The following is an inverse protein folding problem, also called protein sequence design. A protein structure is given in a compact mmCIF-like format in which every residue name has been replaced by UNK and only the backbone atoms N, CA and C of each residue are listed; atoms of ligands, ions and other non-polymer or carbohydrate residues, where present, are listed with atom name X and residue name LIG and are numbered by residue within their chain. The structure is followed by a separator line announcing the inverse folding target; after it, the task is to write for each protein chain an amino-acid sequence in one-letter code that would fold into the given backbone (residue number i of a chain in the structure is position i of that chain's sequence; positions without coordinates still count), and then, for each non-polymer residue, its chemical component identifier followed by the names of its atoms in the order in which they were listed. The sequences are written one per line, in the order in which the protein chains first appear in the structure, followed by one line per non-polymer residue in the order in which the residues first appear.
data_IF_479740770644
#
_entry.id   IF_479740770644
#
_cell.length_a   1.000
_cell.length_b   1.000
_cell.length_c   1.000
_cell.angle_alpha   90.00
_cell.angle_beta   90.00
_cell.angle_gamma   90.00
#
_symmetry.space_group_name_H-M   'P 1'
#
loop_
_entity.id
_entity.type
_entity.pdbx_description
1 polymer ?
#
# COMPACT_ATOMS: atom_id res chain seq x y z
N UNK A 1 25.91 46.97 8.34
CA UNK A 1 26.23 47.56 7.47
C UNK A 1 27.42 47.18 6.79
N UNK A 2 27.51 46.67 5.57
CA UNK A 2 28.31 47.05 4.57
C UNK A 2 27.98 46.12 3.45
N UNK A 3 27.44 47.12 2.35
CA UNK A 3 27.51 46.85 0.91
C UNK A 3 29.05 46.94 0.14
N UNK A 4 28.87 46.33 -1.24
CA UNK A 4 28.26 46.42 -2.55
C UNK A 4 29.68 45.52 -3.35
N UNK A 5 28.22 44.61 -4.06
CA UNK A 5 28.59 44.84 -5.38
C UNK A 5 29.94 44.14 -6.52
N UNK A 6 29.62 43.05 -6.93
CA UNK A 6 30.11 43.55 -9.01
C UNK A 6 29.35 42.94 -9.48
N UNK A 7 29.02 43.03 -11.02
CA UNK A 7 28.36 42.21 -11.86
C UNK A 7 29.31 42.02 -12.69
N UNK A 8 28.88 40.70 -13.81
CA UNK A 8 29.68 41.13 -15.62
C UNK A 8 28.81 40.03 -16.09
N UNK A 9 28.33 40.50 -16.59
CA UNK A 9 27.94 39.92 -18.93
C UNK A 9 28.03 38.61 -18.91
N UNK A 10 27.56 37.57 -20.10
CA UNK A 10 27.58 37.24 -21.04
C UNK A 10 28.39 37.01 -22.31
N UNK A 11 28.17 35.85 -22.88
CA UNK A 11 28.46 35.81 -24.26
C UNK A 11 27.66 34.47 -24.85
N UNK A 12 27.51 34.64 -26.19
CA UNK A 12 26.61 33.65 -26.97
C UNK A 12 27.54 32.87 -27.87
N UNK A 13 26.84 31.57 -28.44
CA UNK A 13 27.17 31.40 -29.76
C UNK A 13 26.94 30.08 -30.36
N UNK A 14 25.71 29.82 -30.87
CA UNK A 14 25.75 28.71 -32.42
C UNK A 14 26.98 27.26 -32.39
N UNK A 15 26.30 26.21 -32.84
CA UNK A 15 26.19 25.96 -34.33
C UNK A 15 25.78 24.54 -34.65
N UNK A 16 24.32 23.79 -35.35
CA UNK A 16 24.52 23.54 -36.81
C UNK A 16 24.99 21.97 -36.98
N UNK A 17 23.81 21.01 -36.71
CA UNK A 17 23.36 20.22 -37.74
C UNK A 17 24.23 19.74 -38.67
N UNK A 18 24.15 18.25 -38.89
CA UNK A 18 24.38 17.23 -40.28
C UNK A 18 23.62 16.15 -40.12
N UNK A 19 22.79 15.72 -41.55
CA UNK A 19 21.94 15.03 -41.93
C UNK A 19 22.64 13.89 -42.92
N UNK A 20 22.12 12.86 -42.91
CA UNK A 20 21.86 12.05 -44.20
C UNK A 20 22.92 11.03 -44.49
N UNK A 21 22.93 10.28 -44.79
CA UNK A 21 21.97 9.05 -45.52
C UNK A 21 21.19 7.52 -44.97
N UNK A 22 19.97 7.61 -45.59
CA UNK A 22 19.78 5.86 -45.82
C UNK A 22 19.61 5.37 -47.30
N UNK A 23 20.26 4.34 -46.87
CA UNK A 23 19.82 3.37 -48.34
C UNK A 23 20.15 1.92 -47.97
N UNK A 24 19.12 1.57 -48.29
CA UNK A 24 17.90 -0.03 -48.84
C UNK A 24 18.22 -0.20 -50.12
N UNK A 25 18.22 -1.55 -50.64
CA UNK A 25 17.32 -2.61 -50.77
C UNK A 25 17.90 -3.78 -50.95
N UNK A 26 16.63 -5.00 -50.51
CA UNK A 26 16.65 -5.84 -51.85
C UNK A 26 16.03 -7.05 -51.01
N UNK A 27 14.63 -6.85 -51.87
CA UNK A 27 13.80 -8.34 -51.54
C UNK A 27 14.03 -9.81 -52.84
N UNK A 28 13.72 -10.71 -51.82
CA UNK A 28 13.08 -11.98 -53.20
C UNK A 28 12.41 -12.78 -52.03
N UNK A 29 11.29 -13.25 -52.02
CA UNK A 29 10.36 -14.19 -51.98
C UNK A 29 10.85 -16.11 -52.61
N UNK A 30 10.77 -17.08 -51.87
CA UNK A 30 10.20 -18.53 -52.72
C UNK A 30 9.98 -19.02 -51.42
N UNK A 31 9.05 -19.97 -51.61
CA UNK A 31 8.30 -21.36 -51.47
C UNK A 31 8.53 -22.30 -49.47
N UNK A 32 7.32 -22.88 -49.69
CA UNK A 32 6.91 -23.80 -48.97
C UNK A 32 6.98 -25.04 -48.68
N UNK A 33 7.76 -25.93 -48.09
CA UNK A 33 8.10 -27.28 -48.04
C UNK A 33 7.69 -27.49 -46.35
N UNK A 34 6.87 -28.99 -46.50
CA UNK A 34 6.24 -29.22 -45.08
C UNK A 34 7.92 -30.66 -45.06
N UNK A 35 7.69 -30.42 -43.37
CA UNK A 35 9.15 -31.63 -42.34
C UNK A 35 8.69 -31.16 -40.86
N UNK A 36 7.92 -31.91 -40.54
CA UNK A 36 7.93 -32.04 -39.22
C UNK A 36 9.45 -32.46 -38.86
N UNK A 37 9.95 -32.37 -37.80
CA UNK A 37 10.25 -32.73 -36.48
C UNK A 37 11.87 -31.78 -35.59
N UNK A 38 10.85 -31.57 -34.53
CA UNK A 38 11.75 -31.37 -32.87
C UNK A 38 12.96 -30.63 -32.77
N UNK A 39 13.14 -29.48 -32.29
CA UNK A 39 14.26 -29.09 -31.38
C UNK A 39 14.92 -27.75 -31.70
N UNK A 40 14.34 -26.86 -31.28
CA UNK A 40 15.02 -25.75 -30.11
C UNK A 40 15.99 -24.83 -31.12
N UNK A 41 16.19 -23.52 -31.15
CA UNK A 41 16.67 -22.62 -31.16
C UNK A 41 16.33 -21.33 -31.28
N UNK A 42 16.36 -20.15 -30.49
CA UNK A 42 16.87 -18.86 -29.50
C UNK A 42 15.43 -17.92 -29.81
N UNK A 43 15.27 -17.08 -29.03
CA UNK A 43 14.71 -15.93 -28.90
C UNK A 43 13.90 -14.85 -29.57
N UNK A 44 13.69 -13.84 -29.53
CA UNK A 44 13.55 -12.63 -28.71
C UNK A 44 12.09 -12.21 -27.85
N UNK A 45 12.39 -10.84 -27.21
CA UNK A 45 11.83 -10.68 -25.75
C UNK A 45 10.23 -10.04 -25.59
N UNK A 46 9.19 -10.38 -24.95
CA UNK A 46 8.44 -9.43 -25.09
C UNK A 46 8.23 -9.22 -23.01
N UNK A 47 8.64 -7.74 -22.37
CA UNK A 47 8.52 -7.70 -20.87
C UNK A 47 7.38 -7.67 -20.65
N UNK A 48 6.91 -9.01 -19.43
CA UNK A 48 5.83 -8.99 -18.74
C UNK A 48 6.35 -9.07 -17.43
N UNK A 49 6.28 -7.87 -16.80
CA UNK A 49 6.86 -7.76 -15.03
C UNK A 49 5.80 -8.12 -14.43
N UNK A 50 5.72 -9.60 -14.19
CA UNK A 50 4.38 -10.60 -13.06
C UNK A 50 4.80 -10.33 -11.53
N UNK A 51 4.22 -10.36 -10.69
CA UNK A 51 4.59 -10.30 -9.32
C UNK A 51 6.13 -11.23 -9.25
N UNK A 52 6.68 -10.93 -8.46
CA UNK A 52 7.71 -11.89 -8.16
C UNK A 52 7.70 -12.88 -7.38
N UNK A 53 7.92 -14.15 -7.28
CA UNK A 53 7.33 -15.77 -6.82
C UNK A 53 6.79 -15.54 -5.33
N UNK A 54 7.49 -14.72 -4.82
CA UNK A 54 8.07 -14.57 -3.74
C UNK A 54 7.21 -13.70 -2.78
N UNK A 55 6.50 -12.67 -3.41
CA UNK A 55 4.91 -11.96 -3.07
C UNK A 55 3.98 -12.89 -2.91
N UNK A 56 3.81 -14.19 -4.52
CA UNK A 56 2.43 -14.41 -4.20
C UNK A 56 2.66 -15.39 -3.09
N UNK A 57 3.86 -16.18 -2.63
CA UNK A 57 4.12 -17.20 -2.03
C UNK A 57 3.77 -16.76 -0.69
N UNK A 58 4.05 -14.75 -0.33
CA UNK A 58 3.79 -15.06 0.99
C UNK A 58 2.20 -14.73 1.31
N UNK A 59 1.69 -14.00 0.14
CA UNK A 59 0.13 -13.33 0.33
C UNK A 59 -0.59 -15.08 0.87
N UNK A 60 -0.03 -15.90 -0.17
CA UNK A 60 -0.41 -17.56 0.30
C UNK A 60 -0.48 -17.91 1.76
N UNK A 61 1.01 -17.48 2.03
CA UNK A 61 1.70 -18.31 3.58
C UNK A 61 0.86 -17.50 5.12
N UNK A 62 0.74 -16.23 4.65
CA UNK A 62 -0.38 -15.37 5.54
C UNK A 62 -1.57 -16.29 5.31
N UNK A 63 -2.37 -16.59 4.19
CA UNK A 63 -3.55 -16.89 4.08
C UNK A 63 -3.74 -18.33 4.76
N UNK A 64 -2.44 -19.12 4.22
CA UNK A 64 -2.73 -20.51 4.69
C UNK A 64 -2.18 -20.41 6.24
N UNK A 65 -1.39 -20.01 7.19
CA UNK A 65 -1.37 -19.52 8.75
C UNK A 65 -2.96 -18.85 8.99
N UNK A 66 -3.51 -18.04 8.37
CA UNK A 66 -5.01 -17.65 8.71
C UNK A 66 -6.12 -18.58 8.39
N UNK A 67 -5.91 -19.75 7.93
CA UNK A 67 -6.61 -20.79 7.78
C UNK A 67 -6.34 -22.04 8.78
N UNK A 68 -5.02 -21.96 9.52
CA UNK A 68 -4.73 -23.00 10.71
C UNK A 68 -5.22 -22.34 12.09
N UNK A 69 -5.48 -20.89 12.21
CA UNK A 69 -5.99 -20.36 13.39
C UNK A 69 -4.84 -20.14 14.56
N UNK A 70 -3.45 -19.80 13.56
CA UNK A 70 -2.17 -18.77 14.15
C UNK A 70 -3.00 -17.42 13.67
N UNK A 71 -2.95 -16.83 14.90
CA UNK A 71 -2.74 -15.35 14.14
C UNK A 71 -1.48 -14.74 14.63
N UNK A 72 -1.01 -13.86 13.85
CA UNK A 72 0.33 -13.21 14.75
C UNK A 72 -0.21 -12.06 15.84
N UNK A 73 0.23 -12.26 16.94
CA UNK A 73 -0.39 -11.65 18.02
C UNK A 73 -1.18 -10.46 17.91
N UNK A 74 -2.50 -10.87 17.86
CA UNK A 74 -3.67 -9.93 17.52
C UNK A 74 -4.59 -9.52 16.75
N UNK A 75 -4.13 -10.41 15.73
CA UNK A 75 -4.66 -9.95 14.62
C UNK A 75 -6.64 -10.62 14.67
N UNK A 76 -7.52 -9.25 13.82
CA UNK A 76 -9.22 -10.21 14.09
C UNK A 76 -9.63 -9.83 12.63
N UNK A 77 -10.76 -10.31 12.12
CA UNK A 77 -11.59 -10.27 11.36
C UNK A 77 -12.14 -8.96 11.12
N UNK A 78 -12.22 -7.69 10.78
CA UNK A 78 -13.47 -6.88 10.90
C UNK A 78 -13.99 -7.28 9.61
N UNK A 79 -15.51 -7.30 10.22
CA UNK A 79 -16.46 -7.19 8.80
C UNK A 79 -17.23 -5.75 9.43
N UNK A 80 -17.30 -5.18 8.19
CA UNK A 80 -18.70 -3.44 8.32
C UNK A 80 -19.57 -3.61 7.19
N UNK A 81 -20.73 -2.96 7.38
CA UNK A 81 -21.48 -3.61 6.40
C UNK A 81 -21.41 -2.61 5.26
N UNK A 82 -21.59 -3.00 4.12
CA UNK A 82 -20.89 -2.29 2.77
C UNK A 82 -22.14 -0.99 2.83
N UNK A 83 -21.38 0.36 2.48
CA UNK A 83 -22.14 1.35 2.26
C UNK A 83 -23.41 1.55 1.64
N UNK A 84 -22.88 0.96 0.29
CA UNK A 84 -23.90 0.84 -0.99
C UNK A 84 -24.38 -0.16 -0.90
N UNK A 85 -23.83 -1.47 -0.40
CA UNK A 85 -25.16 -2.85 -0.69
C UNK A 85 -25.47 -3.51 0.66
N UNK A 86 -25.17 -2.76 1.89
CA UNK A 86 -25.59 -3.33 3.06
C UNK A 86 -25.59 -4.38 3.58
N UNK A 87 -24.35 -5.68 2.58
CA UNK A 87 -23.78 -6.69 2.77
C UNK A 87 -22.53 -7.05 3.73
N UNK A 88 -22.25 -7.83 4.64
CA UNK A 88 -21.04 -7.74 5.81
C UNK A 88 -19.80 -7.60 4.29
N UNK A 89 -18.75 -6.84 4.42
CA UNK A 89 -17.53 -6.85 3.95
C UNK A 89 -16.22 -7.41 4.92
N UNK A 90 -15.22 -8.04 5.03
CA UNK A 90 -14.35 -8.69 5.75
C UNK A 90 -13.34 -8.32 5.40
N UNK A 91 -12.06 -7.74 5.74
CA UNK A 91 -10.81 -7.22 6.12
C UNK A 91 -10.14 -7.69 7.09
N UNK A 92 -9.24 -8.04 6.82
CA UNK A 92 -7.90 -8.33 8.36
C UNK A 92 -7.58 -7.09 8.74
N UNK A 93 -7.53 -7.00 9.98
CA UNK A 93 -7.22 -5.82 11.02
C UNK A 93 -6.62 -6.08 12.13
N UNK A 94 -5.48 -5.56 12.45
CA UNK A 94 -5.17 -5.52 14.12
C UNK A 94 -5.23 -4.30 15.03
N UNK A 95 -6.60 -4.81 16.08
CA UNK A 95 -6.50 -4.32 16.59
C UNK A 95 -5.71 -3.47 17.94
N UNK A 96 -5.28 -1.91 17.68
CA UNK A 96 -4.21 -1.75 18.38
C UNK A 96 -5.00 -1.29 20.56
N UNK A 97 -4.52 -2.34 21.57
CA UNK A 97 -4.38 -1.37 22.55
C UNK A 97 -3.99 -0.29 23.23
N UNK A 98 -4.48 0.63 23.24
CA UNK A 98 -3.38 1.84 23.69
C UNK A 98 -4.43 2.66 24.53
N UNK A 99 -3.67 3.04 26.00
CA UNK A 99 -4.43 3.98 27.02
C UNK A 99 -5.74 3.61 27.68
N UNK A 100 -5.95 2.05 27.35
CA UNK A 100 -7.35 1.32 27.89
C UNK A 100 -8.48 1.37 26.95
N UNK A 101 -7.95 1.99 25.47
CA UNK A 101 -8.91 1.99 24.80
C UNK A 101 -8.32 1.06 23.74
N UNK A 102 -9.44 0.88 22.82
CA UNK A 102 -9.23 0.31 21.65
C UNK A 102 -9.28 0.43 20.35
N UNK A 103 -8.54 0.29 19.06
CA UNK A 103 -8.34 1.10 18.29
C UNK A 103 -8.25 0.43 16.65
N UNK A 104 -8.29 0.87 15.69
CA UNK A 104 -8.40 0.14 14.44
C UNK A 104 -8.10 1.08 13.65
N UNK A 105 -6.20 0.87 13.34
CA UNK A 105 -5.89 1.78 12.42
C UNK A 105 -5.48 1.19 10.28
N UNK A 106 -5.99 2.29 10.01
CA UNK A 106 -6.10 2.08 8.20
C UNK A 106 -4.96 2.50 7.89
N UNK A 107 -3.93 1.62 8.04
CA UNK A 107 -2.27 1.64 7.44
C UNK A 107 -2.66 1.78 5.74
N UNK A 108 -3.45 1.60 4.89
CA UNK A 108 -3.62 1.78 3.73
C UNK A 108 -4.48 2.96 3.29
N UNK A 109 -4.81 4.10 4.31
CA UNK A 109 -5.36 5.48 4.07
C UNK A 109 -6.95 5.39 3.76
N UNK A 110 -7.46 5.91 3.14
CA UNK A 110 -9.28 5.80 3.10
C UNK A 110 -9.88 4.59 2.16
N UNK A 111 -9.18 3.64 2.34
CA UNK A 111 -9.70 2.36 1.54
C UNK A 111 -11.54 1.91 2.02
N UNK A 112 -11.64 1.05 1.36
CA UNK A 112 -13.10 0.76 1.18
C UNK A 112 -13.53 0.41 2.81
N UNK A 113 -12.93 -0.61 3.57
CA UNK A 113 -13.77 -0.45 4.88
C UNK A 113 -14.24 1.04 5.82
N UNK A 114 -12.77 1.32 5.29
CA UNK A 114 -12.74 2.81 6.40
C UNK A 114 -14.27 3.85 5.38
N UNK A 115 -14.37 3.81 4.33
CA UNK A 115 -15.70 4.72 4.09
C UNK A 115 -16.94 3.90 4.40
N UNK A 116 -16.97 2.58 4.50
CA UNK A 116 -17.88 2.04 5.16
C UNK A 116 -18.34 2.05 6.74
N UNK A 117 -16.80 2.41 7.48
CA UNK A 117 -17.14 2.67 9.16
C UNK A 117 -17.46 3.79 9.42
N UNK A 118 -17.51 4.86 8.26
CA UNK A 118 -17.60 6.41 8.54
C UNK A 118 -19.39 6.20 8.49
N UNK A 119 -20.07 5.26 7.95
CA UNK A 119 -21.26 5.27 6.90
C UNK A 119 -21.93 4.26 7.88
N UNK A 120 -22.02 3.64 8.87
CA UNK A 120 -21.99 2.22 9.33
C UNK A 120 -21.80 2.26 10.91
N UNK A 121 -21.11 2.97 11.53
CA UNK A 121 -20.55 3.66 12.52
C UNK A 121 -20.31 2.80 13.24
N UNK A 122 -19.87 1.74 13.08
CA UNK A 122 -19.83 0.19 13.52
C UNK A 122 -19.62 -0.84 13.03
N UNK A 123 -19.24 -2.40 13.64
CA UNK A 123 -19.11 -3.36 12.85
C UNK A 123 -19.27 -4.56 13.49
N UNK A 124 -18.38 -5.73 13.65
CA UNK A 124 -18.18 -6.79 14.30
C UNK A 124 -16.38 -7.19 14.03
N UNK A 125 -15.88 -7.34 15.03
CA UNK A 125 -14.65 -8.04 15.15
C UNK A 125 -14.47 -9.68 15.62
N UNK A 126 -13.89 -10.39 15.21
CA UNK A 126 -14.09 -11.98 14.40
C UNK A 126 -12.72 -12.08 15.38
N UNK A 127 -12.23 -13.02 15.98
CA UNK A 127 -10.67 -13.84 16.63
C UNK A 127 -11.71 -15.09 16.85
N UNK A 128 -11.33 -15.82 16.07
CA UNK A 128 -11.16 -17.54 15.91
C UNK A 128 -12.62 -17.36 15.97
N UNK A 129 -13.57 -18.07 16.75
CA UNK A 129 -14.79 -18.44 16.85
C UNK A 129 -15.77 -17.52 17.79
N UNK A 130 -15.05 -16.69 18.51
CA UNK A 130 -15.80 -15.36 18.56
C UNK A 130 -15.91 -14.48 17.54
N UNK A 131 -16.97 -13.44 18.05
CA UNK A 131 -17.65 -11.94 17.13
C UNK A 131 -17.54 -11.47 18.71
N UNK A 132 -17.70 -9.87 18.60
CA UNK A 132 -17.89 -9.24 19.38
C UNK A 132 -18.29 -7.68 18.28
N UNK A 133 -19.27 -7.28 18.60
CA UNK A 133 -19.99 -6.33 17.81
C UNK A 133 -19.48 -4.69 18.37
N UNK A 134 -19.47 -3.91 17.70
CA UNK A 134 -18.83 -2.64 18.43
C UNK A 134 -19.22 -1.43 18.00
N UNK A 135 -19.30 0.05 18.19
CA UNK A 135 -19.45 0.83 17.64
C UNK A 135 -18.27 1.40 17.58
N UNK A 136 -17.66 2.49 16.54
CA UNK A 136 -16.69 3.08 15.94
C UNK A 136 -16.83 5.20 16.31
N UNK A 137 -15.50 5.57 16.37
CA UNK A 137 -16.07 7.30 16.24
C UNK A 137 -14.66 6.93 16.01
N UNK A 138 -14.49 7.77 14.47
CA UNK A 138 -13.28 8.45 14.21
C UNK A 138 -12.23 9.67 15.08
N UNK A 139 -11.15 9.06 15.07
CA UNK A 139 -9.86 10.04 16.11
C UNK A 139 -9.85 10.94 15.24
N UNK A 140 -9.76 12.87 15.85
CA UNK A 140 -9.57 13.68 14.91
C UNK A 140 -7.82 13.11 14.19
N UNK A 141 -7.73 14.16 13.60
CA UNK A 141 -6.15 14.10 12.97
C UNK A 141 -4.92 14.48 14.30
N UNK A 142 -5.76 15.64 15.21
CA UNK A 142 -4.41 15.98 15.78
C UNK A 142 -4.38 15.07 16.84
N UNK A 143 -5.23 14.27 17.66
CA UNK A 143 -4.87 13.15 18.50
C UNK A 143 -4.39 12.03 18.00
N UNK A 144 -4.81 11.63 16.75
CA UNK A 144 -4.26 10.46 16.10
C UNK A 144 -2.02 9.94 16.44
N UNK A 145 -1.57 11.11 16.45
CA UNK A 145 0.14 11.09 16.44
C UNK A 145 0.39 10.15 17.66
N UNK A 146 0.09 10.15 18.86
CA UNK A 146 0.13 8.92 20.07
C UNK A 146 -0.25 7.72 19.47
N UNK A 147 -1.22 7.45 19.09
CA UNK A 147 -1.79 6.36 18.53
C UNK A 147 -1.16 5.76 17.48
N UNK A 148 -0.86 6.22 16.42
CA UNK A 148 -0.08 5.93 15.43
C UNK A 148 1.63 5.31 16.04
N UNK A 149 2.05 5.81 16.61
CA UNK A 149 3.40 5.92 17.61
C UNK A 149 3.16 4.60 17.85
N UNK A 150 2.47 4.64 18.78
CA UNK A 150 1.75 2.73 19.13
C UNK A 150 1.89 2.12 18.71
N UNK A 151 1.43 2.06 17.26
CA UNK A 151 0.79 1.18 16.15
C UNK A 151 1.97 1.06 15.56
N UNK A 152 2.45 1.71 14.86
CA UNK A 152 4.00 1.54 14.65
C UNK A 152 5.02 1.00 15.36
N UNK A 153 5.33 1.22 16.80
CA UNK A 153 5.97 0.18 17.66
C UNK A 153 5.67 -1.01 17.45
N UNK A 154 4.33 -1.26 17.18
CA UNK A 154 3.79 -2.96 17.28
C UNK A 154 4.41 -3.56 15.99
N UNK A 155 3.67 -2.79 14.82
CA UNK A 155 3.41 -3.29 13.63
C UNK A 155 4.19 -2.48 12.42
N UNK A 156 5.20 -2.05 12.82
CA UNK A 156 5.58 -0.80 12.03
C UNK A 156 6.54 -1.55 10.70
N UNK A 157 7.32 -3.09 11.41
CA UNK A 157 8.11 -3.92 10.60
C UNK A 157 6.84 -4.77 9.33
N UNK A 158 5.51 -4.88 9.79
CA UNK A 158 4.48 -5.38 8.74
C UNK A 158 3.82 -4.13 7.73
N UNK A 159 4.10 -3.04 8.28
CA UNK A 159 3.56 -1.78 7.99
C UNK A 159 4.52 -0.87 6.57
N UNK A 160 5.48 -1.19 6.98
CA UNK A 160 6.25 0.10 6.77
C UNK A 160 6.30 0.42 5.12
N UNK A 161 5.99 -0.54 4.41
CA UNK A 161 5.46 0.01 2.38
C UNK A 161 4.35 0.87 2.54
N UNK A 162 3.55 1.39 3.64
CA UNK A 162 2.65 2.29 3.55
C UNK A 162 2.63 3.52 4.40
N UNK A 163 3.75 3.26 5.17
CA UNK A 163 4.02 4.43 5.90
C UNK A 163 5.50 5.34 5.43
N UNK A 164 5.76 4.21 4.22
CA UNK A 164 7.41 5.40 3.68
C UNK A 164 8.25 5.27 4.89
N UNK A 165 9.16 6.87 5.13
CA UNK A 165 9.81 7.14 6.01
C UNK A 165 9.39 6.74 7.48
N UNK A 166 8.05 7.53 7.84
CA UNK A 166 7.62 7.43 8.81
C UNK A 166 7.43 6.26 9.45
N UNK A 167 7.88 6.30 10.74
CA UNK A 167 8.15 4.84 11.42
C UNK A 167 7.80 5.53 12.78
N UNK A 168 7.94 4.70 13.82
CA UNK A 168 7.68 4.82 15.99
C UNK A 168 8.93 5.75 16.23
N UNK A 169 9.98 6.07 15.84
CA UNK A 169 11.11 6.53 16.31
C UNK A 169 11.00 8.63 15.72
N UNK A 170 9.97 8.61 14.65
CA UNK A 170 9.69 9.59 13.68
C UNK A 170 9.25 11.11 14.60
N UNK A 171 9.59 12.60 14.61
CA UNK A 171 8.91 12.75 15.34
C UNK A 171 7.81 13.67 15.08
N UNK A 172 6.98 14.15 16.72
CA UNK A 172 5.64 13.93 16.36
C UNK A 172 4.67 15.09 15.15
N UNK A 173 5.97 15.99 15.18
CA UNK A 173 5.77 17.40 13.59
C UNK A 173 5.37 16.19 12.74
N UNK A 174 5.98 15.11 12.08
CA UNK A 174 6.23 13.82 10.85
C UNK A 174 4.94 12.71 11.49
N UNK A 175 4.48 12.47 12.51
CA UNK A 175 3.20 11.78 12.89
C UNK A 175 2.17 12.44 12.45
N UNK A 176 2.19 13.88 12.94
CA UNK A 176 1.13 14.91 12.43
C UNK A 176 0.79 15.02 11.41
N UNK A 177 1.61 15.13 10.83
CA UNK A 177 1.68 15.31 8.92
C UNK A 177 1.10 14.07 8.62
N UNK A 178 1.79 12.81 8.72
CA UNK A 178 1.21 11.45 8.18
C UNK A 178 -0.47 11.10 8.56
N UNK A 179 -0.82 11.96 9.86
CA UNK A 179 -2.73 11.78 10.33
C UNK A 179 -2.95 11.60 9.55
N UNK A 180 -3.29 12.68 8.74
CA UNK A 180 -4.28 12.79 7.47
C UNK A 180 -4.74 11.45 6.48
N UNK A 181 -3.60 10.99 6.09
CA UNK A 181 -3.35 9.39 5.19
C UNK A 181 -3.65 8.42 6.00
N UNK A 182 -3.69 8.74 7.29
CA UNK A 182 -4.36 6.90 8.10
C UNK A 182 -5.38 7.18 8.93
N UNK A 183 -6.69 7.15 8.60
CA UNK A 183 -7.63 6.96 9.22
C UNK A 183 -7.72 6.15 10.80
N UNK A 184 -7.84 6.27 11.94
CA UNK A 184 -8.14 5.66 13.19
C UNK A 184 -9.41 5.89 13.27
N UNK A 185 -9.63 4.75 14.33
CA UNK A 185 -11.30 4.68 15.06
C UNK A 185 -10.98 3.91 15.89
N UNK A 186 -11.71 5.00 16.84
CA UNK A 186 -11.71 4.08 18.65
C UNK A 186 -12.73 3.53 18.33
N UNK A 187 -12.66 1.66 18.92
CA UNK A 187 -14.11 1.18 18.70
C UNK A 187 -14.40 0.63 20.29
N UNK A 188 -15.68 0.65 20.70
CA UNK A 188 -16.22 0.00 22.29
C UNK A 188 -17.26 -0.72 21.81
N UNK A 189 -16.82 -2.05 22.26
CA UNK A 189 -17.71 -3.01 22.26
C UNK A 189 -18.80 -3.08 22.45
N UNK A 190 -20.10 -3.43 22.42
CA UNK A 190 -22.02 -3.27 22.01
C UNK A 190 -22.06 -4.75 22.70
N UNK A 191 -22.77 -4.92 24.01
CA UNK A 191 -23.21 -6.09 24.53
C UNK A 191 -24.02 -6.63 24.17
#
# INVERSE_FOLDING_TARGET
MNETQHDVTSDATSDATNDVTNDAPHDVTHEAVRGSASGQGAQPSGRYLRPGRLGARLNAFIGWLARRGISLAGSADLAVRGRKSGEWRRVPVNPLTFEGAQYLVSARGDSEWVRNMRAAGGGQLRVGRRTRAFTAVEVPPAERPAILRAYLERWGWEVKQYFGEVNARSGDDVLLAAAPNHPVFRITPTE
#
